data_IF_742809018850
#
_entry.id   IF_742809018850
#
_cell.length_a   1.000
_cell.length_b   1.000
_cell.length_c   1.000
_cell.angle_alpha   90.00
_cell.angle_beta   90.00
_cell.angle_gamma   90.00
#
_symmetry.space_group_name_H-M   'P 1'
#
loop_
_entity.id
_entity.type
_entity.pdbx_description
1 polymer ?
#
# COMPACT_ATOMS: atom_id res chain seq x y z
N UNK A 1 4.26 11.04 24.58
CA UNK A 1 2.82 10.77 24.49
C UNK A 1 2.06 9.24 24.44
N UNK A 2 1.20 9.51 25.33
CA UNK A 2 0.83 7.62 25.50
C UNK A 2 -0.31 7.40 24.05
N UNK A 3 0.94 6.54 23.57
CA UNK A 3 0.13 5.70 22.65
C UNK A 3 -0.91 5.18 23.24
N UNK A 4 -1.94 5.85 23.24
CA UNK A 4 -2.79 4.87 23.74
C UNK A 4 -3.11 3.83 23.25
N UNK A 5 -2.63 2.68 24.01
CA UNK A 5 -2.64 1.46 23.46
C UNK A 5 -3.59 0.71 23.60
N UNK A 6 -5.35 0.76 24.29
CA UNK A 6 -6.37 0.71 23.98
C UNK A 6 -6.84 1.08 22.48
N UNK A 7 -7.02 2.31 21.85
CA UNK A 7 -7.25 2.76 20.87
C UNK A 7 -6.62 1.80 19.40
N UNK A 8 -5.34 1.18 19.62
CA UNK A 8 -4.30 0.73 18.89
C UNK A 8 -5.01 -0.86 18.66
N UNK A 9 -5.19 -1.09 19.88
CA UNK A 9 -5.92 -2.86 20.51
C UNK A 9 -7.34 -2.97 19.72
N UNK A 10 -7.70 -1.46 19.95
CA UNK A 10 -9.49 -1.73 19.59
C UNK A 10 -9.56 -1.64 18.13
N UNK A 11 -8.28 -1.36 17.14
CA UNK A 11 -8.49 -1.09 15.93
C UNK A 11 -8.04 -2.36 15.19
N UNK A 12 -7.13 -3.25 16.20
CA UNK A 12 -6.43 -4.63 16.52
C UNK A 12 -7.41 -6.03 16.66
N UNK A 13 -8.39 -5.21 17.20
CA UNK A 13 -9.48 -6.27 17.66
C UNK A 13 -10.05 -7.23 16.72
N UNK A 14 -9.61 -8.30 16.74
CA UNK A 14 -9.99 -9.65 15.45
C UNK A 14 -11.77 -9.21 15.08
N UNK A 15 -12.23 -9.54 16.76
CA UNK A 15 -13.90 -9.10 16.08
C UNK A 15 -14.23 -7.84 15.43
N UNK A 16 -13.33 -6.52 15.28
CA UNK A 16 -13.92 -6.02 13.95
C UNK A 16 -13.38 -5.65 12.70
N UNK A 17 -12.13 -6.25 13.03
CA UNK A 17 -11.57 -7.22 11.34
C UNK A 17 -12.72 -7.50 10.76
N UNK A 18 -13.58 -8.44 11.10
CA UNK A 18 -14.40 -8.81 10.36
C UNK A 18 -15.32 -7.77 9.31
N UNK A 19 -15.44 -6.65 10.27
CA UNK A 19 -16.63 -5.88 8.84
C UNK A 19 -16.04 -5.34 8.28
N UNK A 20 -14.98 -4.91 7.98
CA UNK A 20 -14.30 -4.25 6.30
C UNK A 20 -13.86 -5.75 6.03
N UNK A 21 -13.18 -7.11 6.24
CA UNK A 21 -13.46 -8.55 5.31
C UNK A 21 -15.30 -8.61 4.81
N UNK A 22 -15.99 -8.51 5.72
CA UNK A 22 -17.39 -8.59 4.99
C UNK A 22 -17.67 -7.91 3.87
N UNK A 23 -17.74 -6.79 4.25
CA UNK A 23 -17.97 -5.56 3.20
C UNK A 23 -17.17 -5.60 1.86
N UNK A 24 -15.88 -5.98 2.11
CA UNK A 24 -15.18 -6.04 0.79
C UNK A 24 -15.31 -7.45 0.15
N UNK A 25 -15.87 -8.43 1.01
CA UNK A 25 -16.28 -9.90 0.58
C UNK A 25 -17.62 -9.68 -0.24
N UNK A 26 -18.58 -8.74 0.78
CA UNK A 26 -19.90 -8.67 0.62
C UNK A 26 -20.19 -7.48 -0.86
N UNK A 27 -19.05 -6.34 -0.76
CA UNK A 27 -18.89 -6.39 -2.19
C UNK A 27 -18.72 -7.09 -3.73
N UNK A 28 -17.64 -8.08 -3.21
CA UNK A 28 -17.42 -8.51 -4.24
C UNK A 28 -18.37 -9.60 -4.56
N UNK A 29 -19.23 -10.21 -3.98
CA UNK A 29 -20.59 -10.86 -3.74
C UNK A 29 -21.53 -10.47 -4.34
N UNK A 30 -21.64 -9.04 -3.79
CA UNK A 30 -22.64 -7.86 -4.28
C UNK A 30 -22.12 -7.67 -6.08
N UNK A 31 -21.22 -7.26 -6.51
CA UNK A 31 -20.80 -7.30 -7.47
C UNK A 31 -21.28 -8.62 -8.66
N UNK A 32 -20.77 -10.05 -7.77
CA UNK A 32 -21.34 -11.25 -8.52
C UNK A 32 -23.14 -11.28 -8.59
N UNK A 33 -23.34 -10.95 -8.13
CA UNK A 33 -24.73 -11.27 -7.76
C UNK A 33 -25.78 -9.93 -8.80
N UNK A 34 -25.03 -8.89 -8.94
CA UNK A 34 -25.94 -7.92 -10.26
C UNK A 34 -25.10 -7.71 -10.94
N UNK A 35 -24.21 -8.65 -11.34
CA UNK A 35 -23.78 -8.90 -12.86
C UNK A 35 -24.24 -9.77 -13.70
N UNK A 36 -25.85 -9.09 -14.21
CA UNK A 36 -26.54 -9.91 -15.14
C UNK A 36 -25.14 -10.95 -16.48
N UNK A 37 -24.04 -10.79 -16.33
CA UNK A 37 -23.41 -11.47 -17.49
C UNK A 37 -22.40 -12.68 -16.61
N UNK A 38 -23.14 -13.18 -15.18
CA UNK A 38 -22.25 -13.61 -14.46
C UNK A 38 -22.80 -15.08 -14.57
N UNK A 39 -22.27 -15.87 -15.56
CA UNK A 39 -22.68 -17.36 -15.70
C UNK A 39 -21.75 -18.23 -14.93
N UNK A 40 -22.13 -19.12 -14.75
CA UNK A 40 -21.21 -20.32 -14.11
C UNK A 40 -19.87 -21.24 -14.76
N UNK A 41 -20.40 -20.85 -16.17
CA UNK A 41 -19.56 -20.80 -17.65
C UNK A 41 -18.37 -20.20 -17.13
N UNK A 42 -18.44 -18.93 -16.74
CA UNK A 42 -17.41 -17.76 -16.51
C UNK A 42 -16.06 -18.45 -15.07
N UNK A 43 -16.82 -18.42 -14.19
CA UNK A 43 -16.45 -19.57 -13.15
C UNK A 43 -15.65 -20.41 -14.20
N UNK A 44 -15.89 -21.28 -14.57
CA UNK A 44 -14.87 -22.18 -15.18
C UNK A 44 -13.94 -22.02 -16.22
N UNK A 45 -14.04 -20.98 -16.28
CA UNK A 45 -12.77 -19.96 -17.42
C UNK A 45 -11.52 -20.08 -16.24
N UNK A 46 -11.54 -19.98 -14.89
CA UNK A 46 -10.38 -20.55 -13.98
C UNK A 46 -9.76 -21.70 -14.66
N UNK A 47 -10.35 -22.59 -15.24
CA UNK A 47 -9.27 -24.10 -15.56
C UNK A 47 -8.46 -23.59 -17.08
N UNK A 48 -8.66 -22.15 -17.77
CA UNK A 48 -8.13 -21.88 -18.72
C UNK A 48 -6.12 -21.36 -18.49
N UNK A 49 -6.39 -20.72 -16.71
CA UNK A 49 -5.44 -20.17 -16.39
C UNK A 49 -3.95 -20.80 -16.59
N UNK A 50 -3.14 -20.82 -17.40
CA UNK A 50 -1.29 -21.07 -17.48
C UNK A 50 -1.25 -21.61 -16.24
N UNK A 51 -1.18 -22.87 -16.16
CA UNK A 51 -0.18 -23.12 -14.93
C UNK A 51 1.20 -22.39 -14.75
N UNK A 52 2.36 -22.78 -15.74
CA UNK A 52 3.24 -21.90 -15.79
C UNK A 52 3.11 -20.30 -14.99
N UNK A 53 2.42 -19.45 -15.93
CA UNK A 53 2.25 -18.04 -15.79
C UNK A 53 1.78 -17.98 -14.13
N UNK A 54 1.33 -18.64 -13.33
CA UNK A 54 0.35 -18.73 -11.96
C UNK A 54 1.45 -18.83 -11.25
N UNK A 55 2.18 -20.17 -11.49
CA UNK A 55 3.62 -20.48 -10.75
C UNK A 55 4.33 -19.18 -10.32
N UNK A 56 4.58 -18.60 -11.10
CA UNK A 56 5.45 -17.25 -11.37
C UNK A 56 4.93 -16.18 -10.71
N UNK A 57 3.64 -15.82 -11.27
CA UNK A 57 3.06 -14.76 -9.91
C UNK A 57 3.26 -15.47 -8.66
N UNK A 58 3.08 -16.47 -8.15
CA UNK A 58 3.38 -17.06 -6.55
C UNK A 58 5.03 -16.72 -6.32
N UNK A 59 5.62 -17.46 -7.11
CA UNK A 59 7.02 -16.85 -7.04
C UNK A 59 7.74 -15.24 -6.67
N UNK A 60 6.85 -14.30 -7.53
CA UNK A 60 7.10 -13.21 -7.57
C UNK A 60 6.85 -12.41 -6.42
N UNK A 61 5.19 -12.70 -5.73
CA UNK A 61 4.75 -12.61 -4.69
C UNK A 61 5.42 -12.76 -3.21
N UNK A 62 6.61 -13.90 -3.60
CA UNK A 62 7.61 -14.59 -2.28
C UNK A 62 8.29 -13.71 -2.28
N UNK A 63 9.15 -13.90 -3.61
CA UNK A 63 10.01 -12.54 -3.66
C UNK A 63 9.87 -11.49 -3.32
N UNK A 64 8.58 -10.72 -3.76
CA UNK A 64 8.26 -9.28 -2.85
C UNK A 64 8.14 -9.34 -1.71
N UNK A 65 7.88 -10.23 -0.88
CA UNK A 65 7.72 -10.42 0.57
C UNK A 65 8.86 -10.32 0.97
N UNK A 66 9.47 -11.12 0.89
CA UNK A 66 11.20 -11.86 0.91
C UNK A 66 11.85 -10.03 0.85
N UNK A 67 11.78 -8.80 -0.40
CA UNK A 67 12.42 -7.90 -0.55
C UNK A 67 11.84 -7.22 0.63
N UNK A 68 10.59 -7.06 0.97
CA UNK A 68 9.49 -6.20 2.32
C UNK A 68 10.53 -6.12 3.28
N UNK A 69 10.66 -7.76 3.85
CA UNK A 69 11.67 -8.35 5.03
C UNK A 69 12.98 -7.86 4.89
N UNK A 70 13.65 -7.62 4.17
CA UNK A 70 14.71 -7.34 3.65
C UNK A 70 14.96 -6.03 3.95
N UNK A 71 13.79 -5.00 3.30
CA UNK A 71 13.89 -3.52 3.10
C UNK A 71 13.43 -2.74 4.58
N UNK A 72 12.31 -3.78 5.17
CA UNK A 72 12.30 -2.85 6.84
C UNK A 72 13.15 -3.45 7.94
N UNK A 73 14.22 -4.74 7.78
CA UNK A 73 15.33 -4.57 8.44
C UNK A 73 16.24 -3.49 8.13
N UNK A 74 16.67 -3.11 7.02
CA UNK A 74 17.63 -2.41 6.66
C UNK A 74 16.99 -1.31 6.70
N UNK A 75 16.35 -0.51 6.51
CA UNK A 75 15.48 0.66 7.42
C UNK A 75 15.89 0.37 8.90
N UNK A 76 15.41 0.03 9.75
CA UNK A 76 15.41 -0.42 11.05
C UNK A 76 17.27 -0.18 11.74
N UNK A 77 18.29 -0.47 10.39
CA UNK A 77 19.62 -0.69 10.58
C UNK A 77 19.42 -2.07 11.06
N UNK A 78 18.86 -2.79 11.20
CA UNK A 78 19.32 -4.72 11.93
C UNK A 78 18.19 -4.73 12.99
N UNK A 79 18.23 -3.56 13.68
CA UNK A 79 17.57 -3.66 15.18
C UNK A 79 16.40 -4.44 14.90
N UNK A 80 15.78 -4.88 14.37
CA UNK A 80 14.64 -6.14 13.99
C UNK A 80 15.20 -7.52 13.63
N UNK A 81 15.25 -8.32 14.07
CA UNK A 81 15.37 -10.26 13.56
C UNK A 81 14.94 -10.17 12.59
N UNK A 82 15.12 -11.05 11.93
CA UNK A 82 14.75 -11.95 10.70
C UNK A 82 13.11 -11.72 11.13
N UNK A 83 12.97 -13.07 11.91
CA UNK A 83 11.75 -13.40 12.09
C UNK A 83 10.42 -12.19 12.50
N UNK A 84 10.98 -10.83 13.66
CA UNK A 84 10.89 -9.85 13.86
C UNK A 84 10.15 -9.44 12.65
N UNK A 85 11.12 -9.17 11.64
CA UNK A 85 10.39 -8.62 10.17
C UNK A 85 9.77 -9.47 9.61
N UNK A 86 9.46 -10.52 9.59
CA UNK A 86 8.39 -11.58 8.82
C UNK A 86 7.19 -10.51 9.69
N UNK A 87 7.07 -10.71 11.26
CA UNK A 87 6.19 -10.70 11.54
C UNK A 87 5.76 -9.09 11.50
N UNK A 88 6.52 -8.42 11.42
CA UNK A 88 6.20 -6.75 11.05
C UNK A 88 5.89 -6.36 9.61
N UNK A 89 6.16 -7.32 8.26
CA UNK A 89 5.49 -7.16 7.83
C UNK A 89 4.19 -7.67 6.78
N UNK A 90 4.13 -8.85 7.63
CA UNK A 90 2.78 -9.49 7.66
C UNK A 90 1.59 -8.35 8.14
N UNK A 91 1.81 -8.28 9.56
CA UNK A 91 0.97 -7.63 10.31
C UNK A 91 0.58 -6.20 9.75
N UNK A 92 1.72 -5.52 9.20
CA UNK A 92 1.46 -4.15 8.14
C UNK A 92 0.44 -4.67 7.20
N UNK A 93 0.65 -5.18 6.27
CA UNK A 93 -0.22 -5.74 5.29
C UNK A 93 -1.54 -5.93 5.59
N UNK A 94 -1.62 -6.68 6.54
CA UNK A 94 -3.04 -6.74 7.32
C UNK A 94 -3.41 -5.71 7.64
N UNK A 95 -3.24 -5.40 8.26
CA UNK A 95 -3.55 -3.70 8.86
C UNK A 95 -4.08 -3.23 7.71
N UNK A 96 -3.31 -3.08 6.73
CA UNK A 96 -3.19 -2.09 5.47
C UNK A 96 -4.77 -2.47 4.83
N UNK A 97 -4.93 -4.00 4.56
CA UNK A 97 -5.98 -4.60 4.33
C UNK A 97 -7.36 -4.54 4.67
N UNK A 98 -7.06 -3.85 6.24
CA UNK A 98 -8.30 -4.50 6.85
C UNK A 98 -8.89 -2.74 7.09
N UNK A 99 -7.54 -1.43 7.19
CA UNK A 99 -8.38 -0.65 7.60
C UNK A 99 -8.78 0.20 6.20
N UNK A 100 -9.75 1.50 6.58
CA UNK A 100 -10.55 1.82 5.43
C UNK A 100 -9.65 2.98 4.93
N UNK A 101 -8.62 3.41 6.06
CA UNK A 101 -7.56 4.62 5.15
C UNK A 101 -6.31 4.07 5.51
N UNK A 102 -5.50 4.95 4.02
CA UNK A 102 -4.28 4.45 4.31
C UNK A 102 -3.75 5.04 5.53
N UNK A 103 -4.10 6.08 6.05
CA UNK A 103 -3.92 6.36 7.70
C UNK A 103 -3.91 5.13 8.59
N UNK A 104 -4.96 4.19 8.65
CA UNK A 104 -4.82 3.36 9.20
C UNK A 104 -3.88 2.12 9.69
N UNK A 105 -3.27 1.56 8.45
CA UNK A 105 -2.24 0.54 8.40
C UNK A 105 -0.91 1.09 8.91
N UNK A 106 -1.03 2.68 8.52
CA UNK A 106 0.56 3.43 9.10
C UNK A 106 1.04 3.35 10.80
N UNK A 107 -0.38 3.64 11.36
CA UNK A 107 -0.52 3.96 12.80
C UNK A 107 -0.48 2.59 13.53
N UNK A 108 -0.80 1.38 12.65
CA UNK A 108 -1.03 -0.06 13.58
C UNK A 108 0.70 -0.13 12.85
N UNK A 109 1.38 0.23 12.11
CA UNK A 109 2.98 -0.28 11.75
C UNK A 109 4.15 0.23 12.55
N UNK A 110 3.54 1.43 12.67
CA UNK A 110 4.33 2.52 14.29
C UNK A 110 4.42 1.42 15.16
N UNK A 111 3.00 1.31 15.87
CA UNK A 111 2.92 -0.22 17.37
C UNK A 111 3.61 -1.06 17.42
N UNK A 112 3.27 -1.66 15.97
CA UNK A 112 3.89 -3.02 15.95
C UNK A 112 5.55 -3.08 15.89
N UNK A 113 6.35 -2.26 15.15
CA UNK A 113 7.35 -1.97 15.57
C UNK A 113 8.16 -1.18 17.02
N UNK A 114 7.11 -0.21 17.45
CA UNK A 114 6.90 0.19 18.90
C UNK A 114 7.28 -1.19 19.71
N UNK A 115 6.13 -2.33 19.56
CA UNK A 115 6.45 -3.53 20.06
C UNK A 115 7.59 -4.41 20.06
N UNK A 116 7.87 -4.38 18.63
CA UNK A 116 9.29 -5.48 18.74
C UNK A 116 10.47 -4.67 18.61
N UNK A 117 10.40 -3.49 20.13
CA UNK A 117 11.86 -3.16 20.45
C UNK A 117 12.29 -1.93 20.16
N UNK A 118 11.63 -1.38 18.84
CA UNK A 118 12.30 0.00 18.59
C UNK A 118 11.41 0.90 19.12
N UNK A 119 12.22 2.19 19.33
CA UNK A 119 11.66 3.45 19.80
C UNK A 119 10.43 3.97 19.56
N UNK A 120 9.65 4.14 20.01
CA UNK A 120 8.60 5.20 19.57
C UNK A 120 9.02 6.35 18.55
N UNK A 121 9.94 7.18 18.18
CA UNK A 121 10.35 7.86 17.73
C UNK A 121 10.88 7.73 16.69
N UNK A 122 11.61 6.76 16.58
CA UNK A 122 12.10 5.68 15.84
C UNK A 122 11.57 4.80 14.63
N UNK A 123 10.63 4.19 15.18
CA UNK A 123 9.50 3.74 14.01
C UNK A 123 8.24 4.49 13.78
N UNK A 124 8.48 6.03 13.98
CA UNK A 124 7.49 6.80 12.93
C UNK A 124 8.39 6.95 12.42
N UNK A 125 9.54 7.62 12.41
CA UNK A 125 10.54 8.16 11.44
C UNK A 125 10.87 7.04 10.15
N UNK A 126 10.64 5.05 10.97
CA UNK A 126 10.95 5.01 9.82
C UNK A 126 9.18 4.38 8.92
N UNK A 127 8.32 4.54 9.80
CA UNK A 127 6.96 4.44 8.84
C UNK A 127 6.78 5.53 8.06
N UNK A 128 7.20 6.79 8.16
CA UNK A 128 7.38 8.20 7.62
C UNK A 128 8.52 7.99 6.45
N UNK A 129 9.70 7.81 6.67
CA UNK A 129 10.45 7.44 5.43
C UNK A 129 9.92 6.44 4.24
N UNK A 130 9.46 4.95 5.28
CA UNK A 130 8.57 4.39 3.76
C UNK A 130 8.11 4.74 3.05
N UNK A 131 6.96 5.51 3.35
CA UNK A 131 5.97 5.94 2.97
C UNK A 131 6.27 6.76 2.23
N UNK A 132 7.25 7.59 2.61
CA UNK A 132 7.87 9.10 1.43
C UNK A 132 8.96 7.86 0.02
N UNK A 133 9.51 7.05 0.45
CA UNK A 133 10.50 6.13 -0.71
C UNK A 133 9.17 5.32 -1.72
N UNK A 134 8.33 4.96 -0.87
CA UNK A 134 6.73 3.98 -1.86
C UNK A 134 6.34 5.30 -2.24
N UNK A 135 6.42 6.33 -2.49
CA UNK A 135 5.07 7.60 -2.94
C UNK A 135 6.02 7.95 -4.15
N UNK A 136 7.78 7.96 -3.41
CA UNK A 136 8.75 8.04 -4.35
C UNK A 136 8.87 7.67 -5.33
N UNK A 137 8.18 6.08 -5.72
CA UNK A 137 8.19 4.87 -6.51
C UNK A 137 7.36 5.35 -7.22
N UNK A 138 6.27 6.27 -7.07
CA UNK A 138 4.92 6.35 -8.07
C UNK A 138 5.28 7.68 -8.73
N UNK A 139 6.19 8.71 -8.24
CA UNK A 139 6.48 10.29 -8.90
C UNK A 139 7.68 9.93 -9.60
N UNK A 140 8.37 8.74 -9.94
CA UNK A 140 9.39 8.31 -10.64
C UNK A 140 8.62 7.77 -12.22
N UNK A 141 7.77 6.39 -11.31
CA UNK A 141 7.60 5.49 -12.21
C UNK A 141 6.39 5.74 -13.25
N UNK A 142 5.57 6.96 -12.82
CA UNK A 142 4.20 7.29 -13.41
C UNK A 142 4.87 8.06 -15.03
N UNK A 143 6.05 9.07 -15.04
CA UNK A 143 6.48 9.72 -16.43
C UNK A 143 6.99 8.61 -17.15
N UNK A 144 7.66 7.46 -17.19
CA UNK A 144 8.00 6.41 -17.05
C UNK A 144 7.25 5.60 -17.66
N UNK A 145 6.27 4.76 -16.91
CA UNK A 145 5.17 4.51 -17.45
C UNK A 145 4.48 5.06 -18.62
N UNK A 146 4.13 6.38 -18.52
CA UNK A 146 3.52 7.14 -20.20
C UNK A 146 4.18 7.30 -20.76
N UNK A 147 5.28 7.73 -20.59
CA UNK A 147 6.56 7.67 -21.87
C UNK A 147 6.33 5.98 -22.74
N UNK A 148 7.05 5.15 -21.67
CA UNK A 148 6.75 3.81 -22.20
C UNK A 148 5.24 3.54 -23.25
N UNK A 149 4.66 3.44 -22.70
CA UNK A 149 2.71 3.46 -23.01
C UNK A 149 2.58 4.67 -24.45
N UNK A 150 3.24 5.25 -25.08
CA UNK A 150 3.30 5.99 -26.24
C UNK A 150 1.85 6.67 -25.92
N UNK A 151 1.34 7.28 -24.54
CA UNK A 151 0.00 7.80 -24.67
C UNK A 151 -1.13 6.94 -24.46
N UNK A 152 -0.70 5.38 -24.53
CA UNK A 152 -1.73 4.35 -24.45
C UNK A 152 -2.26 3.75 -23.00
N UNK A 153 -1.58 4.46 -21.81
CA UNK A 153 -1.42 4.03 -20.79
C UNK A 153 -2.98 4.04 -20.24
N UNK A 154 -3.68 5.47 -20.98
CA UNK A 154 -5.25 5.32 -20.61
C UNK A 154 -6.40 4.82 -21.57
N UNK A 155 -6.97 4.23 -21.05
CA UNK A 155 -8.05 3.40 -21.63
C UNK A 155 -8.77 4.51 -22.82
N UNK A 156 -8.68 4.15 -24.03
CA UNK A 156 -9.10 4.93 -25.17
C UNK A 156 -10.70 4.73 -25.42
N UNK A 157 -11.99 4.73 -24.38
CA UNK A 157 -13.24 4.59 -24.48
C UNK A 157 -13.40 5.30 -24.81
N UNK A 158 -14.41 5.50 -25.54
CA UNK A 158 -14.95 7.53 -26.09
C UNK A 158 -16.18 7.21 -24.95
N UNK A 159 -16.55 6.13 -23.80
CA UNK A 159 -17.60 6.57 -22.67
C UNK A 159 -17.00 6.10 -21.56
N UNK A 160 -15.53 5.96 -21.00
CA UNK A 160 -15.05 6.69 -19.81
C UNK A 160 -15.26 7.83 -19.07
N UNK A 161 -16.63 8.44 -18.93
CA UNK A 161 -17.28 9.33 -18.14
C UNK A 161 -17.65 8.21 -17.19
N UNK A 162 -16.79 8.18 -15.87
CA UNK A 162 -17.08 7.80 -14.77
C UNK A 162 -18.59 7.79 -14.24
N UNK A 163 -19.06 7.25 -13.85
CA UNK A 163 -20.45 7.74 -12.79
C UNK A 163 -20.17 8.78 -12.56
N UNK A 164 -19.15 9.06 -11.96
CA UNK A 164 -18.89 10.53 -11.09
C UNK A 164 -18.65 11.29 -11.67
N UNK A 165 -18.97 11.45 -13.35
CA UNK A 165 -18.65 12.58 -14.38
C UNK A 165 -17.61 13.49 -14.46
N UNK A 166 -15.96 13.08 -14.60
CA UNK A 166 -14.57 12.86 -14.84
C UNK A 166 -14.14 12.10 -15.41
N UNK A 167 -13.29 12.61 -16.56
CA UNK A 167 -12.79 11.72 -17.50
C UNK A 167 -11.54 11.11 -16.60
N UNK A 168 -10.99 9.68 -16.75
CA UNK A 168 -9.96 8.88 -15.95
C UNK A 168 -8.51 9.73 -16.14
N UNK A 169 -8.26 10.46 -17.51
CA UNK A 169 -7.05 11.22 -17.19
C UNK A 169 -6.78 12.55 -16.41
N UNK A 170 -8.20 13.47 -16.12
CA UNK A 170 -8.34 14.39 -15.27
C UNK A 170 -7.81 13.81 -13.93
N UNK A 171 -8.66 12.59 -13.05
CA UNK A 171 -9.00 12.45 -12.33
C UNK A 171 -6.94 12.09 -11.64
N UNK A 172 -6.17 11.07 -12.88
CA UNK A 172 -4.87 10.81 -12.50
C UNK A 172 -4.06 12.13 -12.29
N UNK A 173 -4.18 13.16 -13.48
CA UNK A 173 -3.37 14.17 -12.92
C UNK A 173 -3.61 14.78 -12.01
N UNK A 174 -4.86 14.59 -11.11
CA UNK A 174 -4.82 15.42 -10.07
C UNK A 174 -4.74 14.88 -9.30
N UNK A 175 -4.75 13.32 -9.06
CA UNK A 175 -3.71 12.74 -7.66
C UNK A 175 -2.59 12.45 -7.93
N UNK A 176 -1.64 12.52 -9.39
CA UNK A 176 -0.72 12.31 -9.47
C UNK A 176 0.18 13.73 -8.81
N UNK A 177 -0.70 14.87 -9.45
CA UNK A 177 -0.53 16.29 -8.89
C UNK A 177 -0.06 16.35 -7.16
N UNK A 178 -1.34 15.97 -6.60
CA UNK A 178 -1.42 15.67 -5.09
C UNK A 178 -0.15 15.18 -4.53
N UNK A 179 0.42 13.76 -4.82
CA UNK A 179 1.40 12.58 -4.45
C UNK A 179 2.22 13.63 -5.01
N UNK A 180 2.63 13.83 -5.79
CA UNK A 180 4.10 14.65 -6.22
C UNK A 180 4.22 15.58 -5.14
N UNK A 181 3.45 16.79 -4.90
CA UNK A 181 3.27 18.07 -4.25
C UNK A 181 3.48 17.12 -2.41
N UNK A 182 2.71 16.20 -2.27
CA UNK A 182 2.82 15.74 -0.59
C UNK A 182 4.32 14.95 -0.51
N UNK A 183 4.90 14.70 -1.73
CA UNK A 183 5.98 13.73 -1.64
C UNK A 183 7.41 14.31 -1.18
N UNK A 184 7.30 15.42 -2.38
CA UNK A 184 8.52 16.62 -2.62
C UNK A 184 8.25 17.33 -1.10
N UNK A 185 7.24 18.06 -0.74
CA UNK A 185 6.82 18.34 0.88
C UNK A 185 7.57 18.26 1.93
N UNK A 186 7.06 16.76 1.98
CA UNK A 186 7.40 15.68 2.52
C UNK A 186 8.61 15.30 2.57
N UNK A 187 9.50 15.22 1.98
CA UNK A 187 10.60 14.84 1.81
C UNK A 187 11.81 16.34 2.04
N UNK A 188 11.33 17.34 1.64
CA UNK A 188 11.93 18.53 2.14
C UNK A 188 12.15 18.92 3.54
N UNK A 189 10.69 18.49 4.01
CA UNK A 189 10.75 18.55 5.45
C UNK A 189 11.61 17.60 6.33
N UNK A 190 11.55 16.13 6.11
CA UNK A 190 12.16 15.13 5.98
C UNK A 190 14.19 15.38 6.00
N UNK A 191 14.33 15.96 4.88
CA UNK A 191 15.92 15.92 4.63
C UNK A 191 16.19 17.25 4.79
N UNK A 192 15.66 18.31 4.68
CA UNK A 192 16.15 19.77 4.76
C UNK A 192 16.64 20.91 5.98
N UNK A 193 14.88 21.12 5.96
CA UNK A 193 14.23 21.55 7.04
C UNK A 193 13.01 21.56 7.75
N UNK A 194 13.03 20.40 8.50
CA UNK A 194 12.68 19.75 9.28
C UNK A 194 11.78 21.18 10.60
N UNK A 195 12.65 21.88 10.80
CA UNK A 195 11.82 22.58 12.06
C UNK A 195 11.35 24.01 11.17
N UNK A 196 11.54 24.37 10.24
CA UNK A 196 10.76 25.20 9.29
C UNK A 196 9.22 24.58 8.65
N UNK A 197 8.98 23.54 8.51
CA UNK A 197 8.32 22.66 7.90
C UNK A 197 6.86 22.82 9.34
N UNK A 198 7.66 22.27 10.23
CA UNK A 198 6.83 22.92 11.71
C UNK A 198 6.26 24.39 12.24
N UNK A 199 7.06 25.22 11.64
CA UNK A 199 6.79 26.78 11.49
C UNK A 199 5.45 27.06 11.01
N UNK A 200 5.85 26.04 9.18
CA UNK A 200 4.93 26.52 8.25
C UNK A 200 3.35 25.91 9.05
N UNK A 201 3.48 24.83 9.55
CA UNK A 201 2.50 24.10 9.77
C UNK A 201 1.37 25.08 11.00
N UNK A 202 2.59 25.13 11.67
CA UNK A 202 1.73 26.17 12.94
C UNK A 202 1.22 27.38 12.21
N UNK A 203 1.90 28.31 11.54
CA UNK A 203 1.53 29.21 10.77
C UNK A 203 0.34 28.92 10.29
N UNK A 204 -0.22 28.13 8.81
CA UNK A 204 -1.59 28.03 8.83
C UNK A 204 -1.92 27.49 9.98
N UNK A 205 -2.00 26.74 10.32
CA UNK A 205 -3.17 26.42 11.50
C UNK A 205 -3.23 27.65 12.57
N UNK A 206 -3.03 28.98 12.33
CA UNK A 206 -2.59 30.48 13.27
C UNK A 206 -4.08 30.47 12.85
N UNK A 207 -4.59 30.39 11.24
CA UNK A 207 -5.50 31.12 10.91
C UNK A 207 -6.84 31.03 11.43
N UNK A 208 -7.66 31.20 11.60
CA UNK A 208 -9.08 31.72 12.39
C UNK A 208 -9.74 29.90 12.92
N UNK A 209 -9.97 29.67 11.40
CA UNK A 209 -10.97 28.23 11.32
C UNK A 209 -10.10 27.14 11.23
N UNK A 210 -8.64 27.27 10.94
CA UNK A 210 -7.94 26.46 11.05
C UNK A 210 -7.00 26.17 12.55
N UNK A 211 -7.55 26.86 13.55
CA UNK A 211 -6.90 27.07 15.05
C UNK A 211 -7.75 25.45 15.55
N UNK A 212 -8.59 25.16 15.35
CA UNK A 212 -8.53 23.98 15.46
C UNK A 212 -8.03 22.12 15.78
N UNK A 213 -7.05 22.85 14.06
CA UNK A 213 -6.47 21.47 13.88
C UNK A 213 -5.03 21.61 14.44
N UNK A 214 -4.37 22.96 15.57
CA UNK A 214 -3.27 23.39 15.60
C UNK A 214 -2.39 22.37 16.47
N UNK A 215 -3.16 21.75 17.45
CA UNK A 215 -2.39 20.56 18.23
C UNK A 215 -2.05 19.67 17.18
N UNK A 216 -2.83 18.91 16.43
CA UNK A 216 -2.39 18.31 15.52
C UNK A 216 -0.78 18.49 14.64
N UNK A 217 -1.00 19.38 14.43
CA UNK A 217 -0.10 19.93 13.29
C UNK A 217 1.43 20.26 14.28
N UNK A 218 1.23 21.15 15.61
CA UNK A 218 2.39 20.94 16.30
C UNK A 218 2.86 19.31 16.97
N UNK A 219 1.86 18.34 16.61
CA UNK A 219 2.63 16.58 17.15
C UNK A 219 3.19 16.53 15.78
N UNK A 220 2.61 16.40 14.49
CA UNK A 220 3.44 15.97 12.90
C UNK A 220 3.92 16.85 12.89
N UNK A 221 4.83 18.09 13.06
CA UNK A 221 5.51 19.02 13.36
C UNK A 221 7.29 18.35 14.03
N UNK A 222 6.89 17.99 15.45
CA UNK A 222 7.51 17.51 16.52
C UNK A 222 7.70 15.82 15.96
N UNK A 223 6.87 15.14 14.85
CA UNK A 223 7.30 13.61 14.80
C UNK A 223 7.88 14.04 13.35
N UNK A 224 7.81 15.03 12.54
CA UNK A 224 9.24 15.82 11.18
C UNK A 224 10.46 15.54 11.67
N UNK A 225 10.46 16.61 13.22
CA UNK A 225 12.17 16.67 13.49
C UNK A 225 12.44 15.90 14.26
N UNK A 226 11.91 14.72 14.86
CA UNK A 226 11.93 13.62 15.26
C UNK A 226 12.81 12.64 14.32
N UNK A 227 11.84 12.34 13.16
CA UNK A 227 12.43 10.99 12.26
C UNK A 227 13.41 12.47 11.77
N UNK A 228 13.67 13.24 10.92
CA UNK A 228 14.89 14.02 10.38
C UNK A 228 16.25 14.13 11.06
N UNK A 229 16.05 13.99 12.55
CA UNK A 229 17.03 13.75 13.29
C UNK A 229 17.71 12.38 13.77
N UNK A 230 16.96 10.87 13.48
CA UNK A 230 17.10 9.81 13.04
C UNK A 230 17.49 9.44 12.35
N UNK A 231 17.35 9.93 10.98
CA UNK A 231 17.56 9.78 9.53
C UNK A 231 19.04 10.45 9.48
N UNK A 232 19.61 11.44 9.86
CA UNK A 232 20.38 12.61 9.51
C UNK A 232 22.23 11.44 10.39
N UNK A 233 22.60 11.59 9.31
CA UNK A 233 23.94 10.59 9.40
C UNK A 233 24.44 9.38 8.63
N UNK A 234 23.20 9.00 8.34
CA UNK A 234 23.43 7.74 7.79
C UNK A 234 23.82 7.87 6.18
N UNK A 235 25.11 6.79 6.20
CA UNK A 235 25.99 6.67 5.20
C UNK A 235 25.12 6.43 3.70
N UNK A 236 25.85 6.64 2.65
CA UNK A 236 25.53 6.52 1.19
C UNK A 236 24.73 5.56 1.05
N UNK A 237 25.49 3.99 1.64
CA UNK A 237 24.73 2.98 1.79
C UNK A 237 23.55 2.11 1.96
N UNK A 238 23.78 3.05 3.18
CA UNK A 238 21.95 2.51 3.60
C UNK A 238 20.85 2.75 2.46
N UNK A 239 20.68 4.86 1.85
CA UNK A 239 20.28 4.99 1.40
C UNK A 239 20.03 4.17 -0.07
N UNK A 240 21.50 3.46 -0.66
CA UNK A 240 21.04 2.67 -1.94
C UNK A 240 20.51 1.76 -1.59
N UNK A 241 20.97 0.84 -0.26
CA UNK A 241 20.04 -0.84 -0.18
C UNK A 241 18.28 -0.36 0.52
N UNK A 242 18.19 0.40 0.86
CA UNK A 242 16.76 0.82 0.97
C UNK A 242 16.36 1.47 -0.37
N UNK A 243 16.80 1.93 -0.84
CA UNK A 243 16.04 2.55 -2.49
C UNK A 243 16.21 1.21 -3.30
N UNK A 244 17.17 0.66 -3.45
CA UNK A 244 17.22 -0.42 -4.36
C UNK A 244 16.19 -1.81 -3.99
N UNK A 245 16.01 -1.79 -2.81
CA UNK A 245 15.00 -2.97 -1.87
C UNK A 245 13.52 -2.20 -2.20
N UNK A 246 13.10 -1.18 -2.08
CA UNK A 246 11.81 0.08 -2.72
C UNK A 246 11.91 -0.34 -4.17
N UNK A 247 12.49 -0.29 -4.65
CA UNK A 247 12.28 -0.51 -6.16
C UNK A 247 11.98 -2.21 -6.62
N UNK A 248 12.82 -3.01 -6.15
CA UNK A 248 12.66 -4.01 -6.63
C UNK A 248 11.15 -4.67 -5.92
N UNK A 249 10.70 -4.50 -4.75
CA UNK A 249 9.49 -4.67 -3.79
C UNK A 249 8.21 -4.25 -5.09
N UNK A 250 8.18 -2.90 -5.75
CA UNK A 250 7.34 -2.40 -6.17
C UNK A 250 7.24 -2.89 -7.40
N UNK A 251 8.35 -3.18 -8.30
CA UNK A 251 8.58 -3.43 -9.20
C UNK A 251 7.91 -5.27 -9.26
N UNK A 252 8.21 -5.96 -8.54
CA UNK A 252 7.72 -7.34 -8.46
C UNK A 252 6.29 -7.47 -7.94
N UNK A 253 6.11 -6.37 -7.38
CA UNK A 253 4.33 -6.26 -7.16
C UNK A 253 3.83 -5.88 -8.47
N UNK A 254 3.73 -5.12 -9.28
CA UNK A 254 3.14 -4.80 -10.72
C UNK A 254 3.78 -5.90 -11.46
N UNK A 255 4.57 -7.10 -11.96
CA UNK A 255 5.03 -7.83 -12.18
C UNK A 255 4.17 -9.03 -11.94
N UNK A 256 3.52 -9.35 -10.22
CA UNK A 256 2.64 -10.03 -10.39
C UNK A 256 1.25 -10.39 -11.15
N UNK A 257 0.83 -8.90 -11.14
CA UNK A 257 -0.51 -9.06 -11.96
C UNK A 257 0.04 -9.05 -13.38
N UNK A 258 0.99 -8.56 -13.88
CA UNK A 258 1.37 -8.99 -14.94
C UNK A 258 0.98 -10.35 -15.59
N UNK A 259 2.06 -10.94 -14.27
CA UNK A 259 2.19 -12.49 -14.68
C UNK A 259 0.51 -13.19 -14.59
N UNK A 260 -0.60 -13.10 -13.75
CA UNK A 260 -1.67 -13.26 -13.96
C UNK A 260 -2.52 -13.18 -15.07
N UNK A 261 -2.20 -11.72 -15.24
CA UNK A 261 -2.66 -11.67 -16.76
C UNK A 261 -1.75 -12.36 -17.87
N UNK A 262 -0.88 -12.67 -17.69
CA UNK A 262 -0.09 -13.47 -18.80
C UNK A 262 -0.55 -15.34 -18.72
N UNK A 263 -1.24 -15.32 -17.74
CA UNK A 263 -1.72 -16.65 -17.60
C UNK A 263 -3.23 -16.99 -18.18
N UNK A 264 -3.47 -16.06 -18.69
CA UNK A 264 -5.08 -15.56 -19.76
C UNK A 264 -4.27 -15.57 -20.68
N UNK A 265 -4.03 -14.53 -21.39
CA UNK A 265 -3.12 -13.92 -22.47
C UNK A 265 -1.97 -14.23 -23.23
N UNK A 266 -1.60 -14.64 -24.38
CA UNK A 266 -0.31 -14.25 -24.82
C UNK A 266 -0.09 -12.50 -24.71
N UNK A 267 1.02 -12.21 -24.23
CA UNK A 267 1.26 -10.96 -23.92
C UNK A 267 2.52 -10.50 -24.91
N UNK A 268 3.09 -9.67 -26.07
CA UNK A 268 4.36 -9.71 -26.09
C UNK A 268 5.00 -8.59 -25.42
N UNK A 269 5.86 -8.33 -25.69
CA UNK A 269 6.99 -7.93 -24.32
C UNK A 269 6.78 -6.25 -24.34
N UNK A 270 6.38 -5.41 -25.51
CA UNK A 270 5.48 -4.44 -25.68
C UNK A 270 3.92 -4.39 -25.02
N UNK A 271 3.68 -5.09 -25.02
CA UNK A 271 2.17 -5.30 -24.13
C UNK A 271 2.60 -5.39 -22.74
N UNK A 272 3.72 -6.17 -22.47
CA UNK A 272 3.80 -6.38 -20.87
C UNK A 272 4.06 -5.15 -20.06
N UNK A 273 4.40 -4.31 -20.93
CA UNK A 273 5.36 -2.98 -20.55
C UNK A 273 3.99 -2.56 -20.73
N UNK A 274 2.82 -1.98 -21.29
CA UNK A 274 1.69 -1.38 -21.68
C UNK A 274 1.06 -1.69 -19.79
N UNK A 275 0.75 -2.86 -20.38
CA UNK A 275 -0.07 -3.75 -18.50
C UNK A 275 0.85 -3.41 -17.31
N UNK A 276 2.33 -3.28 -17.24
CA UNK A 276 3.09 -2.19 -16.19
C UNK A 276 2.44 -0.75 -15.57
N UNK A 277 2.64 0.19 -17.21
CA UNK A 277 2.26 1.53 -17.31
C UNK A 277 0.64 1.59 -16.62
N UNK A 278 -0.37 0.62 -17.35
CA UNK A 278 -1.97 0.69 -17.13
C UNK A 278 -1.92 0.35 -15.24
N UNK A 279 -1.00 0.00 -14.91
CA UNK A 279 -1.13 -0.78 -13.28
C UNK A 279 -0.75 0.51 -12.48
N UNK A 280 0.36 1.07 -12.74
CA UNK A 280 0.58 2.58 -12.49
C UNK A 280 -0.51 3.98 -12.61
N UNK A 281 -0.93 3.61 -13.69
CA UNK A 281 -2.22 4.75 -13.80
C UNK A 281 -3.46 4.31 -12.92
N UNK A 282 -3.50 2.90 -12.74
CA UNK A 282 -4.66 2.88 -12.21
C UNK A 282 -4.60 2.57 -10.51
N UNK A 283 -2.81 3.15 -10.45
CA UNK A 283 -3.22 2.74 -8.82
C UNK A 283 -2.79 4.11 -8.15
N UNK A 284 -2.78 4.64 -9.48
CA UNK A 284 -2.46 6.63 -9.03
C UNK A 284 -4.04 7.05 -8.44
N UNK A 285 -4.85 6.68 -9.49
CA UNK A 285 -6.09 7.27 -9.64
C UNK A 285 -6.80 6.17 -8.61
N UNK A 286 -6.33 5.49 -8.18
CA UNK A 286 -6.81 4.59 -7.22
C UNK A 286 -6.85 5.24 -5.61
N UNK A 287 -5.70 6.14 -5.44
CA UNK A 287 -4.80 6.98 -4.18
C UNK A 287 -6.31 7.89 -3.58
N UNK A 288 -7.32 8.44 -4.74
CA UNK A 288 -8.76 9.25 -3.92
C UNK A 288 -9.53 8.44 -3.63
N UNK A 289 -9.68 6.94 -3.43
CA UNK A 289 -10.44 5.91 -3.38
C UNK A 289 -11.19 6.11 -1.93
N UNK A 290 -12.25 6.49 -1.45
CA UNK A 290 -12.10 6.36 -0.27
C UNK A 290 -12.66 4.88 0.89
N UNK A 291 -12.71 3.76 0.06
CA UNK A 291 -12.89 2.48 0.49
C UNK A 291 -11.89 1.48 0.66
N UNK A 292 -11.77 1.14 2.19
CA UNK A 292 -10.72 0.17 2.37
C UNK A 292 -10.18 -0.85 1.06
N UNK A 293 -8.40 -0.73 1.83
CA UNK A 293 -8.40 -1.78 0.39
C UNK A 293 -8.67 -1.22 -1.30
N UNK A 294 -9.43 -0.16 -1.09
CA UNK A 294 -9.91 0.03 -2.78
C UNK A 294 -11.10 -1.17 -3.24
N UNK A 295 -11.52 -1.32 -2.72
CA UNK A 295 -12.79 -2.66 -3.11
C UNK A 295 -13.79 -1.75 -3.20
N UNK A 296 -14.49 -2.13 -4.31
CA UNK A 296 -15.53 -1.99 -5.50
C UNK A 296 -15.20 -0.66 -5.92
N UNK A 297 -13.67 0.34 -5.75
CA UNK A 297 -13.53 0.92 -6.94
C UNK A 297 -12.30 0.44 -7.82
N UNK A 298 -11.33 -0.55 -7.15
CA UNK A 298 -10.50 -1.51 -8.13
C UNK A 298 -11.54 -2.53 -8.81
N UNK A 299 -12.61 -2.51 -8.33
CA UNK A 299 -13.44 -3.75 -9.29
C UNK A 299 -13.85 -2.72 -10.62
N UNK A 300 -14.07 -1.68 -10.68
CA UNK A 300 -14.65 -0.82 -11.56
C UNK A 300 -13.51 -0.05 -12.46
N UNK A 301 -12.37 -0.16 -11.95
CA UNK A 301 -11.41 0.39 -13.22
C UNK A 301 -10.42 -1.01 -13.38
N UNK A 302 -10.78 -2.06 -12.83
CA UNK A 302 -10.07 -2.95 -13.55
C UNK A 302 -10.38 -3.29 -15.08
N UNK A 303 -12.06 -4.00 -15.48
CA UNK A 303 -11.92 -3.63 -16.86
C UNK A 303 -11.63 -3.01 -17.15
N UNK A 304 -12.09 -1.71 -17.01
CA UNK A 304 -11.58 -0.82 -17.82
C UNK A 304 -10.04 -0.76 -18.65
N UNK A 305 -9.44 -0.81 -17.18
CA UNK A 305 -7.78 -1.10 -17.90
C UNK A 305 -7.68 -2.07 -19.02
N UNK A 306 -8.23 -3.08 -18.45
CA UNK A 306 -7.46 -4.58 -19.03
C UNK A 306 -8.10 -5.18 -20.05
N UNK A 307 -9.26 -5.07 -19.88
CA UNK A 307 -10.82 -6.15 -20.53
C UNK A 307 -9.98 -6.57 -22.17
N UNK A 308 -9.65 -5.03 -22.49
CA UNK A 308 -8.96 -5.14 -23.52
C UNK A 308 -7.36 -6.44 -24.23
N UNK A 309 -7.01 -6.83 -23.20
CA UNK A 309 -6.01 -7.78 -23.23
C UNK A 309 -6.60 -9.37 -23.02
N UNK A 310 -7.90 -9.17 -21.41
CA UNK A 310 -8.23 -10.17 -20.93
C UNK A 310 -9.63 -10.66 -21.80
N UNK A 311 -10.38 -9.83 -22.26
CA UNK A 311 -12.11 -10.28 -22.62
C UNK A 311 -12.69 -10.88 -21.70
N UNK A 312 -13.32 -12.09 -22.41
CA UNK A 312 -14.06 -12.63 -20.93
C UNK A 312 -13.22 -13.04 -19.61
N UNK A 313 -12.29 -13.24 -19.75
CA UNK A 313 -11.36 -13.22 -19.03
C UNK A 313 -11.28 -12.16 -17.39
N UNK A 314 -11.60 -11.40 -17.95
CA UNK A 314 -11.48 -10.01 -17.29
C UNK A 314 -11.83 -9.99 -15.75
N UNK A 315 -12.90 -10.90 -15.23
CA UNK A 315 -13.81 -11.14 -14.17
C UNK A 315 -12.87 -12.17 -13.40
N UNK A 316 -12.42 -13.53 -13.85
CA UNK A 316 -11.63 -14.13 -13.28
C UNK A 316 -10.44 -14.15 -13.03
N UNK A 317 -9.29 -13.07 -13.78
CA UNK A 317 -8.13 -12.18 -13.57
C UNK A 317 -8.02 -11.44 -12.39
N UNK A 318 -9.55 -10.98 -12.41
CA UNK A 318 -9.18 -10.29 -11.33
C UNK A 318 -9.38 -10.25 -10.02
N UNK A 319 -10.25 -11.57 -9.95
CA UNK A 319 -10.31 -12.38 -8.72
C UNK A 319 -9.35 -13.21 -8.53
N UNK A 320 -8.27 -13.79 -9.40
CA UNK A 320 -6.89 -14.18 -9.17
C UNK A 320 -6.44 -13.13 -8.36
N UNK A 321 -6.44 -12.48 -9.23
CA UNK A 321 -5.12 -10.82 -8.51
C UNK A 321 -5.88 -10.84 -6.99
N UNK A 322 -6.81 -10.68 -6.61
CA UNK A 322 -7.00 -10.68 -5.45
C UNK A 322 -6.69 -11.59 -4.40
N UNK A 323 -6.76 -12.79 -5.27
CA UNK A 323 -6.80 -13.81 -4.17
C UNK A 323 -5.45 -14.19 -4.06
N UNK A 324 -4.32 -13.67 -5.15
CA UNK A 324 -2.78 -14.06 -5.08
C UNK A 324 -2.39 -12.34 -4.07
N UNK A 325 -3.04 -11.50 -4.30
CA UNK A 325 -1.92 -9.83 -3.67
C UNK A 325 -3.00 -9.35 -2.45
N UNK A 326 -4.00 -10.07 -1.76
CA UNK A 326 -4.83 -9.33 -1.20
C UNK A 326 -5.11 -10.17 -0.08
N UNK A 327 -5.90 -11.43 0.05
CA UNK A 327 -6.37 -12.60 0.60
C UNK A 327 -5.39 -13.56 1.66
N UNK A 328 -4.13 -13.25 0.86
CA UNK A 328 -3.34 -14.25 1.97
C UNK A 328 -2.71 -12.69 3.02
N UNK A 329 -2.42 -11.66 2.83
CA UNK A 329 -2.40 -11.22 4.08
C UNK A 329 -3.27 -11.39 5.29
N UNK A 330 -4.57 -11.21 4.44
CA UNK A 330 -5.65 -10.92 5.42
C UNK A 330 -5.45 -12.42 6.60
N UNK A 331 -5.01 -13.75 5.47
CA UNK A 331 -5.34 -15.30 6.46
C UNK A 331 -4.17 -15.18 6.76
N UNK A 332 -2.96 -14.55 6.78
CA UNK A 332 -1.50 -14.75 7.02
C UNK A 332 -1.68 -14.11 8.59
N UNK A 333 -2.23 -12.52 8.48
CA UNK A 333 -2.31 -11.65 9.10
C UNK A 333 -3.57 -12.05 10.57
N UNK A 334 -4.36 -12.60 10.10
CA UNK A 334 -5.66 -13.46 11.23
C UNK A 334 -4.81 -14.53 11.87
N UNK A 335 -4.35 -15.67 11.28
CA UNK A 335 -3.46 -16.37 11.88
C UNK A 335 -2.12 -15.87 12.43
N UNK A 336 -1.51 -15.01 12.46
CA UNK A 336 -0.34 -14.60 13.05
C UNK A 336 -0.28 -13.48 14.37
N UNK A 337 -1.65 -12.64 14.34
CA UNK A 337 -1.38 -11.90 14.92
C UNK A 337 -1.92 -12.28 16.61
N UNK A 338 -2.73 -13.08 17.03
CA UNK A 338 -2.35 -13.51 18.20
C UNK A 338 -2.04 -14.23 18.64
N UNK A 339 -0.91 -14.95 18.26
CA UNK A 339 0.48 -15.63 18.24
C UNK A 339 1.61 -14.36 18.56
N UNK A 340 1.63 -13.52 17.93
CA UNK A 340 2.42 -12.30 17.78
C UNK A 340 2.06 -11.37 19.44
N UNK A 341 0.60 -11.05 19.48
CA UNK A 341 0.19 -10.46 20.82
C UNK A 341 0.73 -11.34 22.06
N UNK A 342 0.69 -13.08 21.84
CA UNK A 342 0.78 -13.49 23.17
C UNK A 342 2.44 -13.32 23.67
N UNK A 343 3.11 -13.73 22.63
CA UNK A 343 4.80 -13.23 22.33
C UNK A 343 5.42 -12.16 23.23
N UNK A 344 4.71 -10.76 22.31
CA UNK A 344 5.01 -9.49 22.88
C UNK A 344 4.02 -9.07 24.02
N UNK A 345 3.33 -9.07 24.41
CA UNK A 345 2.44 -8.95 25.54
C UNK A 345 2.98 -9.85 26.92
N UNK A 346 3.21 -10.92 26.73
CA UNK A 346 3.10 -11.43 28.16
C UNK A 346 4.71 -11.97 28.18
N UNK A 347 5.85 -11.71 27.15
CA UNK A 347 7.73 -11.50 27.60
C UNK A 347 7.84 -10.71 28.22
N UNK A 348 7.01 -9.12 28.27
CA UNK A 348 7.26 -8.68 29.45
C UNK A 348 6.81 -8.43 30.63
N UNK A 349 7.20 -9.14 31.35
CA UNK A 349 6.78 -8.94 32.92
C UNK A 349 7.55 -7.53 33.30
N UNK A 350 6.79 -7.10 34.27
CA UNK A 350 6.62 -5.75 34.21
C UNK A 350 8.49 -5.81 35.15
N UNK A 351 9.31 -5.17 34.88
CA UNK A 351 10.71 -4.51 35.74
C UNK A 351 9.85 -4.19 36.60
N UNK A 352 10.04 -4.87 38.06
CA UNK A 352 10.07 -4.39 39.34
C UNK A 352 10.59 -3.03 39.59
N UNK A 353 9.79 -2.08 39.70
CA UNK A 353 11.17 -0.94 40.52
C UNK A 353 11.05 -1.30 41.68
N UNK A 354 12.71 -1.38 42.18
CA UNK A 354 13.28 -1.36 43.36
C UNK A 354 14.16 -0.30 43.74
#
# INVERSE_FOLDING_TARGET
MNVDTQKVLRTLNPRKVWIPVLLGIGIVVAMMLFDDNLTADKLLLISHAGGGSMLLALLIILCRDLGYIYRIRMLTGKQLSWMSSVYVIILWEFSSAVTPSVVGGTAVAIFILYKEGIKLGQAIAYAMLSAILDNMFFVVAAPIALLLSSGQAFPRLEAANLQFGGSLEVLFYISYGLITVYTLVMALALFSKPRAFKWLLIKVTSIGFLRRWRHGAVNRGNEIIMASRQLKGRGWEYWVKISVATLFVWIARYFTLNAVISAFADLSVSQHLLVFGRQIVMWITMLISPTPGSSGFAEGLFPQFFSIFLGDYTLIANILWRMVTYYPYLILGALVLPRWLQRTFLSKKPVEEV
#
